data_IF_974111806174
#
_entry.id   IF_974111806174
#
_cell.length_a   1.000
_cell.length_b   1.000
_cell.length_c   1.000
_cell.angle_alpha   90.00
_cell.angle_beta   90.00
_cell.angle_gamma   90.00
#
_symmetry.space_group_name_H-M   'P 1'
#
loop_
_entity.id
_entity.type
_entity.pdbx_description
1 polymer ?
#
# COMPACT_ATOMS: atom_id res chain seq x y z
N UNK A 1 22.79 -35.29 -29.11
CA UNK A 1 23.52 -34.32 -29.17
C UNK A 1 23.02 -32.86 -29.14
N UNK A 2 22.57 -31.90 -27.50
CA UNK A 2 21.90 -30.66 -27.15
C UNK A 2 23.05 -29.62 -27.28
N UNK A 3 22.52 -28.58 -28.60
CA UNK A 3 23.52 -27.54 -28.86
C UNK A 3 23.89 -27.37 -27.32
N UNK A 4 25.03 -26.30 -27.18
CA UNK A 4 25.68 -25.35 -26.81
C UNK A 4 25.69 -24.33 -27.33
N UNK A 5 24.24 -23.59 -26.59
CA UNK A 5 24.26 -22.07 -26.66
C UNK A 5 24.06 -21.83 -24.91
N UNK A 6 24.80 -21.09 -24.26
CA UNK A 6 25.21 -21.04 -23.17
C UNK A 6 24.08 -19.70 -22.14
N UNK A 7 22.76 -19.58 -23.05
CA UNK A 7 21.60 -18.57 -22.18
C UNK A 7 21.52 -19.68 -20.90
N UNK A 8 22.17 -18.55 -19.64
CA UNK A 8 21.83 -18.24 -18.59
C UNK A 8 20.32 -17.71 -18.36
N UNK A 9 19.33 -18.95 -18.13
CA UNK A 9 18.25 -19.08 -17.83
C UNK A 9 17.75 -18.92 -16.81
N UNK A 10 16.87 -17.60 -16.13
CA UNK A 10 17.29 -17.44 -14.90
C UNK A 10 15.42 -17.62 -14.67
N UNK A 11 15.30 -18.27 -13.84
CA UNK A 11 13.65 -19.09 -13.75
C UNK A 11 13.19 -18.62 -11.94
N UNK A 12 12.46 -17.82 -11.78
CA UNK A 12 11.71 -17.38 -10.38
C UNK A 12 10.66 -17.99 -10.59
N UNK A 13 9.88 -18.34 -9.62
CA UNK A 13 8.68 -18.75 -8.88
C UNK A 13 8.42 -18.12 -7.59
N UNK A 14 7.00 -17.57 -7.61
CA UNK A 14 6.48 -17.13 -6.09
C UNK A 14 4.98 -17.86 -5.72
N UNK A 15 5.38 -18.43 -4.27
CA UNK A 15 4.06 -18.82 -3.73
C UNK A 15 3.67 -19.09 -2.16
N UNK A 16 2.43 -18.59 -2.05
CA UNK A 16 2.46 -18.21 -0.68
C UNK A 16 2.07 -19.39 0.11
N UNK A 17 2.42 -21.18 -0.09
CA UNK A 17 1.97 -21.98 0.25
C UNK A 17 3.30 -22.89 -0.16
N UNK A 18 4.35 -22.47 0.73
CA UNK A 18 5.01 -23.43 -0.16
C UNK A 18 5.91 -24.88 0.55
N UNK A 19 4.89 -25.09 1.61
CA UNK A 19 4.79 -26.50 1.95
C UNK A 19 3.44 -27.59 1.08
N UNK A 20 2.97 -26.95 0.08
CA UNK A 20 2.15 -27.55 -0.63
C UNK A 20 3.00 -28.39 -2.19
N UNK A 21 4.24 -27.18 -1.96
CA UNK A 21 4.85 -28.03 -2.94
C UNK A 21 5.12 -29.75 -2.95
N UNK A 22 5.68 -30.35 -3.86
CA UNK A 22 6.44 -31.61 -3.95
C UNK A 22 7.70 -31.34 -3.58
N UNK A 23 8.07 -32.54 -2.92
CA UNK A 23 9.85 -32.23 -2.41
C UNK A 23 11.06 -32.15 -3.27
N UNK A 24 10.26 -33.03 -5.06
CA UNK A 24 10.96 -33.16 -5.82
C UNK A 24 11.23 -31.74 -6.56
N UNK A 25 10.30 -31.06 -6.27
CA UNK A 25 10.54 -29.87 -6.86
C UNK A 25 10.70 -28.45 -6.14
N UNK A 26 10.84 -28.91 -4.91
CA UNK A 26 11.70 -28.16 -3.95
C UNK A 26 13.24 -27.92 -3.56
N UNK A 27 13.72 -29.34 -4.23
CA UNK A 27 15.32 -29.79 -4.57
C UNK A 27 15.22 -28.95 -5.20
N UNK A 28 14.72 -28.39 -6.53
CA UNK A 28 15.22 -27.99 -7.64
C UNK A 28 15.50 -26.21 -7.35
N UNK A 29 15.00 -26.24 -6.38
CA UNK A 29 14.84 -24.50 -6.21
C UNK A 29 16.07 -24.23 -5.57
N UNK A 30 17.30 -23.98 -5.82
CA UNK A 30 18.60 -23.87 -4.84
C UNK A 30 18.33 -22.92 -3.59
N UNK A 31 17.52 -21.78 -4.46
CA UNK A 31 17.78 -20.33 -3.51
C UNK A 31 16.57 -20.13 -3.78
N UNK A 32 16.14 -19.72 -1.70
CA UNK A 32 14.84 -19.50 -1.45
C UNK A 32 14.85 -18.40 -0.46
N UNK A 33 14.20 -17.34 -0.85
CA UNK A 33 13.76 -15.83 -0.32
C UNK A 33 12.61 -15.82 0.26
N UNK A 34 12.71 -15.42 1.73
CA UNK A 34 11.09 -15.34 2.46
C UNK A 34 10.94 -13.59 2.17
N UNK A 35 9.96 -13.66 1.81
CA UNK A 35 9.52 -12.36 1.42
C UNK A 35 8.42 -11.72 2.66
N UNK A 36 8.85 -10.62 3.65
CA UNK A 36 7.80 -10.61 5.01
C UNK A 36 7.23 -9.85 4.65
N UNK A 37 6.04 -9.64 5.39
CA UNK A 37 5.13 -8.15 5.62
C UNK A 37 6.04 -6.99 5.71
N UNK A 38 5.48 -5.49 4.77
CA UNK A 38 6.33 -4.36 4.67
C UNK A 38 6.23 -4.13 6.26
N UNK A 39 7.59 -3.57 7.01
CA UNK A 39 8.00 -2.97 7.73
C UNK A 39 7.38 -1.57 8.01
N UNK A 40 7.43 -0.76 8.79
CA UNK A 40 7.22 0.50 9.51
C UNK A 40 7.20 1.64 8.72
N UNK A 41 8.98 1.43 8.47
CA UNK A 41 9.44 2.38 6.95
C UNK A 41 8.61 2.04 5.50
N UNK A 42 8.79 0.61 5.37
CA UNK A 42 8.12 0.41 4.06
C UNK A 42 6.57 0.88 3.92
N UNK A 43 5.89 0.59 4.67
CA UNK A 43 4.30 1.04 4.62
C UNK A 43 4.10 2.33 4.31
N UNK A 44 5.70 3.37 5.05
CA UNK A 44 5.38 4.68 5.09
C UNK A 44 5.96 4.87 3.44
N UNK A 45 6.93 4.46 2.86
CA UNK A 45 7.63 4.21 1.57
C UNK A 45 6.34 4.03 0.30
N UNK A 46 5.29 2.88 0.75
CA UNK A 46 4.30 1.91 -0.06
C UNK A 46 3.32 3.26 -0.18
N UNK A 47 2.43 4.39 0.34
CA UNK A 47 1.43 5.89 0.70
C UNK A 47 2.33 6.26 0.51
N UNK A 48 3.50 6.82 0.61
CA UNK A 48 4.05 7.89 -0.30
C UNK A 48 4.75 7.57 -1.82
N UNK A 49 4.92 6.50 -2.31
CA UNK A 49 5.36 5.83 -3.79
C UNK A 49 3.87 5.64 -4.15
N UNK A 50 2.68 5.51 -3.61
CA UNK A 50 1.34 5.35 -4.07
C UNK A 50 0.93 6.81 -4.28
N UNK A 51 1.34 7.87 -4.22
CA UNK A 51 0.86 9.47 -4.71
C UNK A 51 0.97 9.28 -6.54
N UNK A 52 1.95 8.25 -6.91
CA UNK A 52 1.85 7.62 -8.05
C UNK A 52 1.30 6.76 -9.18
N UNK A 53 -0.46 7.25 -8.64
CA UNK A 53 -1.52 6.37 -9.55
C UNK A 53 -2.06 7.80 -9.83
N UNK A 54 -1.87 8.23 -11.76
CA UNK A 54 -3.28 8.59 -12.37
C UNK A 54 -4.52 8.04 -12.76
N UNK A 55 -5.21 8.45 -12.62
CA UNK A 55 -6.13 8.36 -13.47
C UNK A 55 -7.77 8.83 -13.01
N UNK A 56 -7.77 9.61 -11.95
CA UNK A 56 -8.77 10.32 -11.91
C UNK A 56 -9.25 11.01 -12.76
N UNK A 57 -8.06 11.45 -13.89
CA UNK A 57 -8.59 12.01 -15.03
C UNK A 57 -8.87 10.95 -16.57
N UNK A 58 -9.49 9.94 -16.61
CA UNK A 58 -9.53 9.08 -17.34
C UNK A 58 -10.79 8.46 -17.45
N UNK A 59 -12.03 9.44 -16.93
CA UNK A 59 -13.28 9.46 -17.32
C UNK A 59 -13.78 10.66 -18.44
N UNK A 60 -12.81 11.11 -19.53
CA UNK A 60 -12.72 12.00 -20.56
C UNK A 60 -11.96 11.32 -22.05
N UNK A 61 -12.41 10.01 -22.14
CA UNK A 61 -11.63 9.63 -23.40
C UNK A 61 -11.03 9.56 -23.59
N UNK A 62 -10.09 9.35 -22.65
CA UNK A 62 -8.17 8.70 -23.78
C UNK A 62 -8.13 7.25 -23.47
N UNK A 63 -7.11 6.63 -24.29
CA UNK A 63 -7.00 4.75 -24.34
C UNK A 63 -6.12 4.47 -23.84
N UNK A 64 -6.51 3.43 -23.08
CA UNK A 64 -5.22 2.49 -22.45
C UNK A 64 -3.99 2.02 -23.14
N UNK A 65 -2.84 1.78 -23.03
CA UNK A 65 -1.52 0.92 -22.82
C UNK A 65 -0.52 1.41 -21.94
N UNK A 66 0.05 0.85 -21.63
CA UNK A 66 0.99 -0.03 -20.49
C UNK A 66 1.67 0.34 -19.35
N UNK A 67 1.49 -0.87 -18.37
CA UNK A 67 1.75 -1.38 -16.91
C UNK A 67 3.22 -1.04 -17.07
N UNK A 68 3.25 -0.22 -16.19
CA UNK A 68 4.88 -0.33 -15.00
C UNK A 68 5.04 1.04 -13.97
N UNK A 69 4.29 1.16 -12.73
CA UNK A 69 4.62 1.17 -11.81
C UNK A 69 5.43 2.93 -11.95
N UNK A 70 4.83 3.94 -11.79
CA UNK A 70 5.80 5.39 -11.87
C UNK A 70 4.71 6.60 -12.59
N UNK A 71 4.02 6.77 -12.08
CA UNK A 71 2.75 8.14 -12.56
C UNK A 71 2.00 8.85 -11.42
N UNK A 72 3.55 10.17 -11.38
CA UNK A 72 2.79 11.21 -10.33
C UNK A 72 1.46 12.21 -10.55
N UNK A 73 1.16 12.70 -9.08
CA UNK A 73 0.83 13.81 -8.49
C UNK A 73 -0.31 13.81 -8.89
N UNK A 74 -1.47 13.14 -8.30
CA UNK A 74 -2.86 13.36 -7.76
C UNK A 74 -2.98 14.38 -6.79
N UNK A 75 -3.14 15.42 -6.62
CA UNK A 75 -3.53 16.67 -5.79
C UNK A 75 -3.62 16.35 -4.83
N UNK A 76 -2.55 16.48 -3.44
CA UNK A 76 -3.34 15.93 -2.40
C UNK A 76 -2.73 16.77 -0.99
N UNK A 77 -3.20 16.98 0.05
CA UNK A 77 -2.67 18.13 0.89
C UNK A 77 -2.54 17.23 2.33
N UNK A 78 -1.55 16.09 2.41
CA UNK A 78 -1.00 15.18 3.25
C UNK A 78 0.45 15.66 3.67
N UNK A 79 0.51 15.49 4.95
CA UNK A 79 2.13 15.86 4.92
C UNK A 79 2.77 14.76 5.33
N UNK A 80 4.50 14.55 5.97
CA UNK A 80 5.12 13.46 6.36
C UNK A 80 4.90 12.93 7.53
N UNK A 81 3.69 13.80 8.12
CA UNK A 81 3.76 13.26 9.80
C UNK A 81 2.64 12.45 9.01
N UNK A 82 1.38 12.79 8.07
CA UNK A 82 0.06 11.83 7.92
C UNK A 82 0.57 10.80 7.80
N UNK A 83 1.57 10.71 6.64
CA UNK A 83 2.25 9.70 5.78
C UNK A 83 2.78 8.01 7.23
N UNK A 84 3.26 9.25 7.94
CA UNK A 84 3.54 8.19 9.28
C UNK A 84 2.52 7.48 10.17
N UNK A 85 1.58 8.47 10.05
CA UNK A 85 -0.04 8.06 10.65
C UNK A 85 -0.57 6.77 10.44
N UNK A 86 -0.74 7.08 9.16
CA UNK A 86 -1.04 6.04 7.92
C UNK A 86 -0.60 4.83 8.40
N UNK A 87 1.00 4.73 8.26
CA UNK A 87 1.75 3.44 8.17
C UNK A 87 1.52 2.76 9.43
N UNK A 88 1.54 3.65 10.84
CA UNK A 88 1.24 3.16 12.11
C UNK A 88 -0.28 1.86 11.79
N UNK A 89 -1.20 3.21 11.31
CA UNK A 89 -2.50 2.46 11.42
C UNK A 89 -2.41 1.17 10.46
N UNK A 90 -1.79 1.08 9.42
CA UNK A 90 -1.71 -0.32 8.65
C UNK A 90 -0.96 -1.48 9.17
N UNK A 91 -0.83 -1.57 10.47
CA UNK A 91 0.50 -2.52 10.79
C UNK A 91 -0.51 -3.62 10.57
N UNK A 92 0.54 -5.10 10.09
CA UNK A 92 0.04 -6.27 9.19
C UNK A 92 -0.74 -6.50 7.93
N UNK A 93 -0.80 -4.79 7.78
CA UNK A 93 -1.31 -5.13 6.18
C UNK A 93 -0.02 -5.42 4.78
N UNK A 94 -0.21 -6.11 3.96
CA UNK A 94 0.29 -6.91 3.36
C UNK A 94 0.18 -5.43 1.78
N UNK A 95 1.14 -5.67 0.77
CA UNK A 95 1.30 -4.64 -0.40
C UNK A 95 -0.09 -4.92 -0.91
N UNK A 96 -0.21 -5.60 -0.88
CA UNK A 96 -2.28 -5.85 -1.92
C UNK A 96 -3.02 -4.90 -1.14
N UNK A 97 -2.96 -4.97 0.37
CA UNK A 97 -3.82 -4.35 1.54
C UNK A 97 -3.82 -2.83 1.39
N UNK A 98 -2.78 -2.40 1.23
CA UNK A 98 -2.12 -1.00 1.06
C UNK A 98 -3.04 -0.35 -0.52
N UNK A 99 -2.30 -0.89 -1.48
CA UNK A 99 -2.45 -0.77 -2.78
C UNK A 99 -4.54 -0.95 -2.81
N UNK A 100 -5.19 -1.75 -2.42
CA UNK A 100 -6.60 -1.75 -2.48
C UNK A 100 -6.92 -0.33 -1.30
N UNK A 101 -6.42 0.16 -0.23
CA UNK A 101 -6.58 1.50 0.26
C UNK A 101 -6.85 2.66 -0.64
N UNK A 102 -5.18 2.51 -1.03
CA UNK A 102 -5.34 4.03 -1.41
C UNK A 102 -6.26 3.86 -3.07
N UNK A 103 -6.36 2.82 -3.80
CA UNK A 103 -6.84 2.77 -4.87
C UNK A 103 -8.97 3.05 -4.42
N UNK A 104 -9.33 2.68 -2.97
CA UNK A 104 -10.39 3.29 -2.67
C UNK A 104 -10.46 4.50 -2.44
N UNK A 105 -9.41 5.01 -1.86
CA UNK A 105 -9.50 6.84 -1.85
C UNK A 105 -9.23 7.60 -2.87
N UNK A 106 -8.46 6.90 -3.53
CA UNK A 106 -8.34 8.26 -4.85
C UNK A 106 -9.81 7.97 -5.59
N UNK A 107 -10.90 7.17 -5.04
CA UNK A 107 -12.30 7.12 -5.63
C UNK A 107 -12.76 8.23 -4.52
N UNK A 108 -12.39 8.57 -3.54
CA UNK A 108 -13.56 9.79 -2.78
C UNK A 108 -13.49 10.26 -2.99
N UNK A 109 -12.72 11.56 -3.30
CA UNK A 109 -12.90 12.76 -4.59
C UNK A 109 -14.26 13.09 -5.29
N UNK A 110 -14.28 11.87 -6.13
CA UNK A 110 -15.17 10.79 -7.49
C UNK A 110 -16.80 11.21 -6.33
N UNK A 111 -16.56 10.43 -5.53
CA UNK A 111 -17.76 10.57 -4.69
C UNK A 111 -18.11 11.26 -3.98
N UNK A 112 -17.18 12.18 -3.40
CA UNK A 112 -17.71 13.51 -2.98
C UNK A 112 -18.23 14.65 -3.78
N UNK A 113 -18.03 14.17 -5.05
CA UNK A 113 -18.31 15.37 -6.10
C UNK A 113 -19.50 14.70 -6.54
N UNK A 114 -20.00 13.55 -6.99
CA UNK A 114 -21.39 12.91 -7.30
C UNK A 114 -22.21 12.88 -6.23
N UNK A 115 -22.15 12.86 -5.18
CA UNK A 115 -22.87 13.14 -3.74
C UNK A 115 -23.43 14.43 -3.42
N UNK A 116 -22.29 15.67 -4.16
CA UNK A 116 -22.53 17.26 -3.39
C UNK A 116 -23.90 17.39 -4.34
N UNK A 117 -24.58 18.50 -3.20
CA UNK A 117 -25.58 19.34 -3.40
C UNK A 117 -25.24 20.69 -3.83
N UNK A 118 -24.19 21.23 -3.52
CA UNK A 118 -23.42 22.27 -3.11
C UNK A 118 -22.22 22.57 -3.94
N UNK A 119 -22.06 23.39 -4.94
CA UNK A 119 -20.79 24.03 -5.75
C UNK A 119 -20.78 25.65 -5.37
N UNK A 120 -19.67 25.67 -5.65
CA UNK A 120 -19.15 27.21 -6.20
C UNK A 120 -17.86 27.33 -6.70
N UNK A 121 -18.15 28.19 -7.56
CA UNK A 121 -17.50 28.62 -8.85
C UNK A 121 -15.67 29.84 -8.21
N UNK A 122 -14.67 28.60 -8.56
CA UNK A 122 -13.29 29.05 -8.66
C UNK A 122 -13.08 30.20 -8.91
N UNK A 123 -11.91 30.90 -8.68
CA UNK A 123 -11.61 32.15 -9.32
C UNK A 123 -11.38 31.96 -10.75
N UNK A 124 -10.95 30.62 -10.99
CA UNK A 124 -10.60 29.97 -12.65
C UNK A 124 -11.89 29.33 -13.42
N UNK A 125 -13.29 30.09 -12.88
CA UNK A 125 -14.48 29.33 -14.02
C UNK A 125 -14.47 28.11 -14.00
N UNK A 126 -13.92 27.45 -12.52
CA UNK A 126 -14.31 25.67 -11.95
C UNK A 126 -15.37 25.58 -11.36
N UNK A 127 -15.92 24.53 -11.60
CA UNK A 127 -17.06 23.92 -10.32
C UNK A 127 -16.23 23.22 -9.17
N UNK A 128 -16.22 23.27 -7.92
CA UNK A 128 -16.07 22.87 -6.89
C UNK A 128 -17.14 22.71 -6.06
N UNK A 129 -17.35 21.14 -5.79
CA UNK A 129 -18.17 20.65 -4.68
C UNK A 129 -17.77 21.72 -3.22
N UNK A 130 -18.93 21.82 -2.11
CA UNK A 130 -18.63 22.21 -0.98
C UNK A 130 -19.36 22.32 0.02
N UNK A 131 -19.34 22.28 1.14
CA UNK A 131 -20.71 22.25 2.39
C UNK A 131 -21.78 23.45 1.98
N UNK A 132 -22.70 23.33 2.66
CA UNK A 132 -23.84 24.60 2.72
C UNK A 132 -23.34 26.01 3.84
N UNK A 133 -22.33 25.81 4.35
CA UNK A 133 -21.48 27.21 5.12
C UNK A 133 -21.00 27.99 4.20
N UNK A 134 -20.41 28.07 3.13
CA UNK A 134 -19.28 28.85 2.47
C UNK A 134 -20.16 29.78 1.59
N UNK A 135 -19.19 31.39 1.31
CA UNK A 135 -20.08 32.37 0.55
C UNK A 135 -19.98 31.88 -0.70
N UNK A 136 -20.64 32.54 -1.24
CA UNK A 136 -20.78 32.16 -2.91
C UNK A 136 -21.46 30.28 -3.23
N UNK A 137 -21.72 29.86 -2.65
CA UNK A 137 -22.49 28.51 -2.29
C UNK A 137 -23.48 28.83 -3.43
N UNK A 138 -23.69 27.73 -4.59
CA UNK A 138 -24.65 27.74 -5.10
C UNK A 138 -25.66 26.23 -4.72
N UNK A 139 -27.01 25.80 -4.56
CA UNK A 139 -27.60 24.51 -4.81
C UNK A 139 -27.71 23.92 -5.91
N UNK A 140 -26.75 23.45 -6.28
CA UNK A 140 -26.94 22.64 -7.85
C UNK A 140 -26.11 21.43 -7.78
N UNK A 141 -26.87 20.38 -8.66
CA UNK A 141 -25.71 19.32 -8.56
C UNK A 141 -25.30 18.96 -9.76
N UNK A 142 -24.16 17.61 -9.88
CA UNK A 142 -23.32 17.52 -10.80
C UNK A 142 -23.90 16.89 -12.05
N UNK A 143 -25.16 16.40 -11.84
CA UNK A 143 -26.03 16.09 -13.14
C UNK A 143 -26.79 17.29 -13.81
N UNK A 144 -27.33 18.31 -12.99
CA UNK A 144 -27.41 19.57 -13.74
C UNK A 144 -26.91 20.41 -13.68
N UNK A 145 -25.47 20.59 -13.69
CA UNK A 145 -24.19 21.30 -14.05
C UNK A 145 -23.95 20.57 -15.46
N UNK A 146 -23.79 19.05 -15.43
CA UNK A 146 -23.42 18.15 -16.95
C UNK A 146 -25.14 18.82 -17.85
N UNK A 147 -25.82 18.73 -17.68
CA UNK A 147 -27.00 19.46 -18.82
C UNK A 147 -26.80 20.62 -19.13
N UNK A 148 -25.95 21.62 -17.97
CA UNK A 148 -26.02 23.15 -18.67
C UNK A 148 -24.76 22.73 -19.88
N UNK A 149 -24.01 21.75 -19.65
CA UNK A 149 -22.63 21.80 -20.57
C UNK A 149 -21.11 21.62 -19.79
N UNK A 150 -21.33 21.78 -18.64
CA UNK A 150 -20.48 22.39 -17.87
C UNK A 150 -19.58 21.40 -17.13
N UNK A 151 -20.05 20.18 -17.33
CA UNK A 151 -19.27 18.99 -16.99
C UNK A 151 -17.91 19.02 -17.22
N UNK A 152 -17.11 19.42 -18.14
CA UNK A 152 -15.72 19.57 -18.06
C UNK A 152 -15.58 20.57 -17.01
N UNK A 153 -15.94 21.56 -16.76
CA UNK A 153 -15.42 22.61 -15.76
C UNK A 153 -15.85 22.24 -14.41
N UNK A 154 -16.33 20.63 -13.79
CA UNK A 154 -16.18 20.57 -12.52
C UNK A 154 -14.86 19.51 -12.21
N UNK A 155 -14.14 20.31 -10.63
CA UNK A 155 -13.06 20.18 -10.45
C UNK A 155 -13.45 19.45 -8.78
N UNK A 156 -13.02 18.10 -8.86
CA UNK A 156 -13.28 17.48 -7.73
C UNK A 156 -12.33 17.62 -6.81
N UNK A 157 -12.65 17.53 -4.83
CA UNK A 157 -11.45 18.16 -4.24
C UNK A 157 -10.52 17.30 -4.10
N UNK A 158 -9.02 18.00 -3.83
CA UNK A 158 -8.04 17.22 -2.89
C UNK A 158 -8.33 15.97 -2.08
N UNK A 159 -7.46 15.23 -2.15
CA UNK A 159 -7.30 14.29 -0.82
C UNK A 159 -7.38 14.55 -0.11
N UNK A 160 -7.62 14.32 1.22
CA UNK A 160 -7.43 14.66 2.32
C UNK A 160 -7.01 13.55 3.71
N UNK A 161 -6.74 13.62 4.82
CA UNK A 161 -6.48 12.69 5.55
C UNK A 161 -8.10 12.41 5.75
N UNK A 162 -8.82 13.12 6.18
CA UNK A 162 -10.21 12.19 6.22
C UNK A 162 -10.76 11.17 5.15
N UNK A 163 -10.24 11.31 4.24
CA UNK A 163 -10.62 10.02 2.90
C UNK A 163 -9.81 9.09 3.34
N UNK A 164 -8.58 8.59 4.12
CA UNK A 164 -8.40 7.38 4.37
C UNK A 164 -8.02 7.33 5.75
N UNK A 165 -9.17 8.27 6.83
CA UNK A 165 -9.54 7.69 8.02
C UNK A 165 -10.67 6.77 7.60
N UNK A 166 -11.90 7.10 6.79
CA UNK A 166 -13.03 6.53 6.15
C UNK A 166 -12.56 5.31 5.38
N UNK A 167 -11.62 4.77 4.72
CA UNK A 167 -11.60 4.21 4.04
C UNK A 167 -10.71 2.89 4.99
N UNK A 168 -10.05 3.22 5.71
CA UNK A 168 -9.34 2.48 7.26
C UNK A 168 -10.16 2.13 7.89
N UNK A 169 -11.44 3.04 8.23
CA UNK A 169 -12.30 2.53 9.20
C UNK A 169 -13.22 1.17 8.65
N UNK A 170 -12.87 1.27 7.70
CA UNK A 170 -13.98 -0.33 6.78
C UNK A 170 -12.71 -1.53 6.26
N UNK A 171 -11.41 -1.15 6.11
CA UNK A 171 -10.18 -2.11 5.75
C UNK A 171 -10.09 -3.36 7.07
N UNK A 172 -9.60 -4.23 6.38
CA UNK A 172 -8.82 -5.21 7.73
C UNK A 172 -7.60 -5.95 7.25
N UNK A 173 -6.87 -6.60 7.41
CA UNK A 173 -5.63 -7.23 7.49
C UNK A 173 -6.29 -8.36 6.58
N UNK A 174 -5.64 -8.86 5.20
CA UNK A 174 -5.78 -10.21 4.65
C UNK A 174 -5.22 -11.38 5.21
N UNK A 175 -4.08 -10.81 5.50
CA UNK A 175 -3.13 -11.91 6.47
C UNK A 175 -3.33 -12.21 7.77
N UNK A 176 -3.01 -13.71 7.61
CA UNK A 176 -3.89 -13.42 9.43
C UNK A 176 -2.68 -14.37 9.88
N UNK A 177 -2.36 -14.06 11.22
CA UNK A 177 -1.67 -14.43 12.30
C UNK A 177 -0.95 -15.86 12.27
N UNK A 178 -1.84 -16.40 11.75
CA UNK A 178 -1.79 -18.22 11.52
C UNK A 178 -0.78 -18.21 9.99
N UNK A 179 -1.12 -17.57 9.02
CA UNK A 179 -0.14 -18.02 7.62
C UNK A 179 1.26 -16.87 7.74
N UNK A 180 1.53 -16.07 9.21
CA UNK A 180 2.69 -15.71 9.89
C UNK A 180 3.39 -16.55 9.99
N UNK A 181 2.72 -17.52 11.03
CA UNK A 181 3.46 -18.67 11.83
C UNK A 181 3.92 -19.97 11.12
N UNK A 182 2.85 -20.08 10.11
CA UNK A 182 3.18 -21.30 9.19
C UNK A 182 4.78 -21.16 8.47
N UNK A 183 4.33 -19.41 7.72
CA UNK A 183 5.74 -19.50 7.16
C UNK A 183 7.37 -18.97 7.92
N UNK A 184 7.18 -18.37 9.09
CA UNK A 184 8.15 -18.52 10.42
C UNK A 184 8.68 -20.32 10.11
N UNK A 185 7.52 -21.08 10.92
CA UNK A 185 7.67 -22.39 10.94
C UNK A 185 8.95 -23.12 10.09
N UNK A 186 7.91 -22.91 9.03
CA UNK A 186 8.79 -23.78 7.47
C UNK A 186 10.56 -23.29 7.14
N UNK A 187 10.64 -22.07 7.78
CA UNK A 187 12.19 -21.54 7.56
C UNK A 187 13.00 -21.97 9.26
N UNK A 188 12.44 -22.23 10.23
CA UNK A 188 12.87 -22.46 11.14
C UNK A 188 13.42 -24.34 11.01
N UNK A 189 12.22 -25.09 10.27
CA UNK A 189 12.56 -26.27 9.89
C UNK A 189 13.73 -26.85 9.66
N UNK A 190 13.39 -26.38 7.98
CA UNK A 190 14.24 -26.26 7.08
C UNK A 190 16.11 -25.52 7.75
N UNK A 191 16.32 -25.11 8.13
CA UNK A 191 17.62 -24.60 9.27
C UNK A 191 17.93 -25.43 10.53
N UNK A 192 16.93 -26.20 10.53
CA UNK A 192 16.98 -27.41 11.58
C UNK A 192 17.34 -28.85 11.34
N UNK A 193 17.06 -28.56 9.91
CA UNK A 193 17.82 -29.93 9.54
C UNK A 193 19.10 -29.96 8.59
N UNK A 194 19.63 -28.87 8.48
CA UNK A 194 21.27 -28.66 8.23
C UNK A 194 21.50 -28.05 9.48
N UNK A 195 22.97 -28.45 10.36
CA UNK A 195 23.25 -27.97 11.50
C UNK A 195 23.97 -26.68 10.90
N UNK A 196 23.47 -25.51 10.80
CA UNK A 196 23.89 -24.20 10.69
C UNK A 196 23.89 -23.57 12.01
N UNK A 197 24.87 -23.30 12.40
CA UNK A 197 25.11 -22.29 13.60
C UNK A 197 24.23 -20.97 13.29
N UNK A 198 23.62 -20.49 14.27
CA UNK A 198 23.16 -19.42 14.25
C UNK A 198 24.63 -18.30 14.41
N UNK A 199 24.38 -17.02 13.35
CA UNK A 199 25.29 -15.74 12.44
C UNK A 199 24.27 -14.64 12.99
N UNK A 200 24.23 -14.48 15.03
CA UNK A 200 24.27 -13.15 15.54
C UNK A 200 25.72 -12.43 15.47
N UNK A 201 25.76 -11.85 14.25
CA UNK A 201 26.54 -10.98 14.06
C UNK A 201 26.64 -9.53 13.00
N UNK A 202 25.41 -9.83 12.48
CA UNK A 202 24.93 -8.99 11.54
C UNK A 202 23.95 -7.78 11.36
N UNK A 203 23.98 -6.76 12.49
CA UNK A 203 23.44 -5.85 11.82
C UNK A 203 23.49 -5.09 13.92
N UNK A 204 24.83 -4.43 13.91
CA UNK A 204 24.90 -3.85 15.38
C UNK A 204 23.69 -2.73 15.37
N UNK A 205 22.95 -2.65 16.65
CA UNK A 205 21.99 -2.47 17.17
C UNK A 205 22.10 -2.58 18.67
N UNK A 206 22.23 -1.17 19.51
CA UNK A 206 22.91 -1.84 20.75
C UNK A 206 21.90 -1.28 21.26
N UNK A 207 21.07 -2.28 22.24
CA UNK A 207 20.17 -1.88 22.82
C UNK A 207 20.59 -2.02 24.42
N UNK A 208 21.01 -0.79 24.78
CA UNK A 208 21.35 -0.45 26.57
C UNK A 208 19.92 -1.10 27.43
N UNK A 209 20.19 -2.16 27.86
CA UNK A 209 19.27 -2.35 28.84
C UNK A 209 19.48 -2.02 30.25
N UNK A 210 19.05 -1.37 31.04
CA UNK A 210 18.78 -1.41 32.16
C UNK A 210 18.84 -2.02 33.10
N UNK A 211 19.89 -1.92 33.55
CA UNK A 211 20.02 -2.43 34.93
C UNK A 211 19.32 -2.77 36.43
N UNK A 212 19.19 -3.81 36.98
CA UNK A 212 18.97 -4.51 37.62
C UNK A 212 19.66 -5.37 38.53
N UNK A 213 20.34 -5.11 39.79
CA UNK A 213 20.83 -5.91 40.66
C UNK A 213 20.63 -6.97 41.32
N UNK A 214 21.58 -8.02 41.17
CA UNK A 214 22.27 -8.62 42.07
C UNK A 214 21.04 -10.12 42.99
N UNK A 215 22.17 -11.09 42.59
CA UNK A 215 21.77 -12.54 43.64
C UNK A 215 22.73 -13.59 43.05
N UNK A 216 23.63 -13.16 43.95
CA UNK A 216 24.73 -14.25 44.15
C UNK A 216 24.43 -15.02 44.55
N UNK A 217 24.98 -16.74 44.14
CA UNK A 217 25.29 -18.19 44.74
C UNK A 217 27.00 -18.28 45.47
N UNK A 218 26.64 -18.13 46.57
CA UNK A 218 27.62 -19.32 46.96
C UNK A 218 27.14 -20.11 47.53
N UNK A 219 28.69 -20.95 47.25
CA UNK A 219 28.35 -22.42 47.70
C UNK A 219 27.42 -24.02 47.43
#
# INVERSE_FOLDING_TARGET
GVGHSDQKVLVLAATNTPYALDQAIRRRFDKRIYIPLPDLKARQHMFKVLDLIPDILLCIGKKKEKCLVHLGDTPHNLTESDFESLARRTEGFSGSDISVCVKDVLFEPVRKTQDAMFFYKTPNDMWMPCGPKQPGVVQITMQELAAKGLAAQILPPPISRSDFDKVLARQRPTVSKADLEVSFGALAIAAYQLGVVWLDGLFGGKVEGRGGPGGGFDD
#
